data_IF_221400555573
#
_entry.id   IF_221400555573
#
_cell.length_a   1.000
_cell.length_b   1.000
_cell.length_c   1.000
_cell.angle_alpha   90.00
_cell.angle_beta   90.00
_cell.angle_gamma   90.00
#
_symmetry.space_group_name_H-M   'P 1'
#
loop_
_entity.id
_entity.type
_entity.pdbx_description
1 polymer ?
#
# COMPACT_ATOMS: atom_id res chain seq x y z
N UNK A 1 18.81 -15.32 5.18
CA UNK A 1 18.14 -14.52 6.06
C UNK A 1 18.28 -13.32 5.77
N UNK A 2 16.51 -12.65 6.30
CA UNK A 2 16.32 -11.20 6.16
C UNK A 2 17.00 -10.27 6.75
N UNK A 3 17.43 -9.52 5.97
CA UNK A 3 18.09 -8.37 6.57
C UNK A 3 18.33 -7.14 6.07
N UNK A 4 18.90 -5.78 6.88
CA UNK A 4 19.56 -4.82 5.90
C UNK A 4 21.17 -5.26 5.57
N UNK A 5 21.30 -4.59 4.27
CA UNK A 5 22.18 -4.36 3.95
C UNK A 5 23.08 -3.49 3.94
N UNK A 6 23.87 -2.77 4.86
CA UNK A 6 24.02 -1.13 5.43
C UNK A 6 25.21 -0.66 4.39
N UNK A 7 25.54 -1.93 3.99
CA UNK A 7 26.85 -1.29 2.67
C UNK A 7 26.08 -0.67 1.44
N UNK A 8 24.48 -0.61 1.29
CA UNK A 8 23.93 -0.08 0.12
C UNK A 8 23.15 1.13 0.38
N UNK A 9 23.07 2.19 -0.16
CA UNK A 9 22.52 3.56 0.09
C UNK A 9 21.04 3.12 0.03
N UNK A 10 20.29 3.98 0.86
CA UNK A 10 18.71 4.15 0.74
C UNK A 10 18.25 4.88 -0.06
N UNK A 11 17.06 4.40 -1.00
CA UNK A 11 16.85 5.31 -2.10
C UNK A 11 15.09 5.02 -1.68
N UNK A 12 14.90 6.73 -1.45
CA UNK A 12 13.54 7.27 -0.86
C UNK A 12 12.63 6.86 -2.08
N UNK A 13 11.60 6.41 -1.77
CA UNK A 13 10.47 6.50 -2.98
C UNK A 13 9.22 7.29 -2.93
N UNK A 14 8.46 7.76 -3.46
CA UNK A 14 7.34 8.70 -3.67
C UNK A 14 5.93 7.96 -3.48
N UNK A 15 5.55 8.10 -2.01
CA UNK A 15 4.20 7.37 -1.78
C UNK A 15 2.87 8.36 -1.78
N UNK A 16 2.13 8.01 -2.67
CA UNK A 16 0.42 8.30 -2.18
C UNK A 16 -0.13 7.49 -1.27
N UNK A 17 -1.01 8.33 -0.17
CA UNK A 17 -1.86 7.79 0.71
C UNK A 17 -3.45 8.65 0.40
N UNK A 18 -4.19 7.20 0.32
CA UNK A 18 -5.42 7.29 0.76
C UNK A 18 -6.35 6.93 1.34
N UNK A 19 -6.80 7.75 2.65
CA UNK A 19 -7.91 7.29 3.62
C UNK A 19 -8.87 7.07 2.80
N UNK A 20 -9.80 5.55 2.69
CA UNK A 20 -11.52 5.36 2.46
C UNK A 20 -12.10 5.09 3.51
N UNK A 21 -12.95 6.64 3.38
CA UNK A 21 -13.80 6.73 4.49
C UNK A 21 -14.79 7.62 4.50
N UNK A 22 -16.39 7.17 4.44
CA UNK A 22 -17.57 8.47 4.64
C UNK A 22 -17.57 9.43 5.24
N UNK A 23 -16.85 9.84 6.53
CA UNK A 23 -17.07 10.62 7.18
C UNK A 23 -15.98 11.12 8.11
N UNK A 24 -14.62 10.72 7.58
CA UNK A 24 -13.49 11.08 8.10
C UNK A 24 -12.86 12.26 7.86
N UNK A 25 -12.61 13.58 8.20
CA UNK A 25 -11.75 14.62 8.36
C UNK A 25 -10.93 14.33 8.19
N UNK A 26 -9.38 15.53 7.32
CA UNK A 26 -8.03 14.94 7.83
C UNK A 26 -7.54 14.81 8.80
N UNK A 27 -8.24 15.75 9.91
CA UNK A 27 -8.03 16.25 11.30
C UNK A 27 -8.16 14.99 12.45
N UNK A 28 -9.43 14.02 11.87
CA UNK A 28 -9.47 12.95 12.27
C UNK A 28 -8.75 11.40 11.98
N UNK A 29 -8.50 11.64 10.75
CA UNK A 29 -7.37 10.72 9.93
C UNK A 29 -5.62 9.80 10.43
N UNK A 30 -6.39 9.01 11.66
CA UNK A 30 -5.51 8.30 12.26
C UNK A 30 -4.54 7.48 11.37
N UNK A 31 -5.44 6.73 10.57
CA UNK A 31 -4.78 5.27 10.16
C UNK A 31 -4.33 6.23 8.84
N UNK A 32 -4.34 7.18 8.59
CA UNK A 32 -3.80 7.81 7.16
C UNK A 32 -2.29 8.42 7.96
N UNK A 33 -2.68 9.33 8.81
CA UNK A 33 -1.23 9.80 9.95
C UNK A 33 -0.72 9.09 10.43
N UNK A 34 -0.67 7.81 10.68
CA UNK A 34 -0.02 6.73 10.88
C UNK A 34 1.08 6.14 9.19
N UNK A 35 0.63 6.02 8.42
CA UNK A 35 1.09 5.83 7.36
C UNK A 35 2.21 6.61 7.06
N UNK A 36 1.85 8.13 7.04
CA UNK A 36 2.27 9.48 6.87
C UNK A 36 3.57 9.42 7.70
N UNK A 37 3.53 9.15 9.02
CA UNK A 37 4.86 9.46 9.91
C UNK A 37 5.89 8.38 9.98
N UNK A 38 5.38 7.05 9.97
CA UNK A 38 6.29 6.31 9.15
C UNK A 38 6.72 6.26 7.89
N UNK A 39 6.05 6.29 6.63
CA UNK A 39 6.97 6.61 5.07
C UNK A 39 8.16 7.50 5.91
N UNK A 40 7.76 8.91 6.66
CA UNK A 40 8.96 10.05 6.42
C UNK A 40 9.89 9.84 7.16
N UNK A 41 9.40 9.49 8.90
CA UNK A 41 10.48 8.30 9.30
C UNK A 41 11.32 7.68 8.75
N UNK A 42 10.98 6.94 7.82
CA UNK A 42 11.37 5.58 6.96
C UNK A 42 12.83 6.47 6.16
N UNK A 43 12.21 7.90 5.36
CA UNK A 43 12.84 8.84 4.47
C UNK A 43 12.37 8.54 3.47
N UNK A 44 11.33 8.40 3.20
CA UNK A 44 10.60 7.92 2.11
C UNK A 44 9.80 9.43 1.74
N UNK A 45 8.88 10.00 0.59
CA UNK A 45 8.40 11.27 0.24
C UNK A 45 7.04 10.88 0.09
N UNK A 46 6.35 11.88 1.13
CA UNK A 46 4.99 11.98 0.67
C UNK A 46 4.28 12.21 -0.24
N UNK A 47 4.12 11.89 -1.54
CA UNK A 47 3.96 12.77 -3.15
C UNK A 47 2.66 12.86 -2.63
N UNK A 48 1.45 12.26 -2.39
CA UNK A 48 0.18 13.18 -2.16
C UNK A 48 -0.95 12.26 -0.71
N UNK A 49 -1.50 13.39 -0.53
CA UNK A 49 -2.62 12.92 0.50
C UNK A 49 -3.72 13.05 -0.02
N UNK A 50 -4.96 11.62 0.00
CA UNK A 50 -6.42 12.10 0.27
C UNK A 50 -7.02 10.94 0.42
N UNK A 51 -8.58 11.57 1.55
CA UNK A 51 -9.68 11.00 1.76
C UNK A 51 -10.87 11.09 0.35
N UNK A 52 -11.15 9.45 0.29
CA UNK A 52 -12.17 9.50 -0.69
C UNK A 52 -13.49 8.97 0.28
N UNK A 53 -14.96 8.77 -0.39
CA UNK A 53 -15.62 8.04 0.42
C UNK A 53 -15.83 6.81 0.06
N UNK A 54 -16.74 5.73 0.38
CA UNK A 54 -16.53 4.28 -0.03
C UNK A 54 -17.33 4.30 -1.33
N UNK A 55 -16.34 4.56 -2.41
CA UNK A 55 -17.55 4.77 -3.40
C UNK A 55 -16.27 4.07 -4.69
N UNK A 56 -16.58 2.87 -4.77
CA UNK A 56 -15.53 2.18 -5.78
C UNK A 56 -15.28 2.85 -7.11
N UNK A 57 -16.00 3.52 -7.70
CA UNK A 57 -15.43 4.12 -9.37
C UNK A 57 -14.33 5.24 -8.59
N UNK A 58 -14.56 6.24 -7.42
CA UNK A 58 -13.86 7.02 -7.25
C UNK A 58 -12.44 6.91 -6.29
N UNK A 59 -12.80 5.95 -6.03
CA UNK A 59 -11.39 4.72 -5.66
C UNK A 59 -10.47 4.64 -6.55
N UNK A 60 -11.22 3.75 -7.39
CA UNK A 60 -10.76 3.09 -9.04
C UNK A 60 -10.18 4.47 -9.90
N UNK A 61 -10.86 5.52 -10.21
CA UNK A 61 -10.39 7.02 -11.06
C UNK A 61 -8.84 7.37 -9.94
N UNK A 62 -9.09 7.42 -8.89
CA UNK A 62 -7.95 8.02 -8.06
C UNK A 62 -6.58 7.30 -8.23
N UNK A 63 -6.77 5.93 -7.84
CA UNK A 63 -5.54 4.77 -8.27
C UNK A 63 -5.46 4.95 -9.78
N UNK A 64 -5.87 5.02 -10.27
CA UNK A 64 -4.94 5.01 -12.05
C UNK A 64 -4.90 6.94 -12.25
N UNK A 65 -5.33 7.69 -11.72
CA UNK A 65 -4.89 8.99 -11.70
C UNK A 65 -3.54 9.11 -10.75
N UNK A 66 -2.94 8.16 -9.80
CA UNK A 66 -1.67 7.85 -9.62
C UNK A 66 -0.91 7.21 -9.86
N UNK A 67 -1.14 5.96 -10.84
CA UNK A 67 -0.72 4.98 -11.56
C UNK A 67 -0.01 6.40 -13.03
N UNK A 68 -1.01 6.94 -13.12
CA UNK A 68 -0.85 7.82 -14.54
C UNK A 68 0.58 8.88 -14.54
N UNK A 69 0.76 9.26 -13.17
CA UNK A 69 1.53 10.01 -12.24
C UNK A 69 3.09 9.93 -12.62
N UNK A 70 3.67 10.19 -13.19
CA UNK A 70 5.16 10.16 -12.62
C UNK A 70 6.02 10.38 -11.50
N UNK A 71 4.79 11.16 -11.08
CA UNK A 71 5.82 11.28 -9.40
C UNK A 71 5.10 10.29 -8.41
N UNK A 72 4.76 9.43 -8.60
CA UNK A 72 4.07 8.13 -7.48
C UNK A 72 4.13 7.40 -7.96
N UNK A 73 5.20 5.79 -7.23
CA UNK A 73 5.59 5.18 -7.26
C UNK A 73 4.83 4.20 -6.56
N UNK A 74 4.55 4.76 -5.45
CA UNK A 74 3.53 3.68 -4.49
C UNK A 74 2.30 4.33 -3.65
N UNK A 75 1.11 3.73 -3.93
CA UNK A 75 -0.01 3.81 -3.69
C UNK A 75 -0.27 3.24 -2.54
N UNK A 76 -0.63 3.43 -1.02
CA UNK A 76 -1.27 2.80 0.02
C UNK A 76 -1.98 3.45 0.83
N UNK A 77 -3.31 2.74 0.42
CA UNK A 77 -4.69 3.02 0.79
C UNK A 77 -5.22 2.52 2.53
N UNK A 78 -5.53 3.13 2.85
CA UNK A 78 -6.68 2.34 4.08
C UNK A 78 -8.13 2.39 4.50
N UNK A 79 -8.87 1.58 4.68
CA UNK A 79 -10.03 1.64 4.77
C UNK A 79 -11.08 0.89 3.61
N UNK A 80 -12.23 1.12 3.63
CA UNK A 80 -13.07 -0.22 3.07
C UNK A 80 -12.94 -1.59 2.51
N UNK A 81 -11.74 -2.22 3.47
CA UNK A 81 -11.32 -3.59 3.10
C UNK A 81 -12.18 -4.38 4.15
N UNK A 82 -13.39 -4.09 4.64
CA UNK A 82 -14.29 -5.03 5.24
C UNK A 82 -15.11 -5.85 4.47
N UNK A 83 -16.20 -6.71 5.55
CA UNK A 83 -17.25 -7.24 4.95
C UNK A 83 -18.59 -6.72 4.70
N UNK A 84 -18.60 -5.51 5.21
CA UNK A 84 -19.90 -5.10 4.83
C UNK A 84 -20.36 -4.74 3.07
N UNK A 85 -21.93 -4.24 2.93
CA UNK A 85 -21.85 -3.61 1.57
C UNK A 85 -21.17 -1.93 0.91
N UNK A 86 -20.97 -1.10 2.09
CA UNK A 86 -19.84 -0.34 1.62
C UNK A 86 -18.38 -0.34 1.80
N UNK A 87 -17.89 -1.34 2.15
CA UNK A 87 -16.20 -2.34 2.07
C UNK A 87 -16.08 -2.26 0.15
N UNK A 88 -15.81 -1.56 -0.07
CA UNK A 88 -14.95 -1.41 -2.02
C UNK A 88 -13.95 -1.64 -2.37
N UNK A 89 -13.07 -1.08 -1.31
CA UNK A 89 -11.37 -0.66 -1.95
C UNK A 89 -10.68 -1.73 -2.25
N UNK A 90 -11.35 -3.24 -2.07
CA UNK A 90 -10.75 -4.45 -2.46
C UNK A 90 -11.08 -4.45 -3.73
N UNK A 91 -12.21 -4.56 -4.43
CA UNK A 91 -13.09 -4.57 -5.90
C UNK A 91 -12.07 -3.07 -6.75
N UNK A 92 -12.14 -2.19 -6.13
CA UNK A 92 -11.37 -0.88 -6.86
C UNK A 92 -10.35 -0.87 -7.25
N UNK A 93 -10.14 -1.62 -5.90
CA UNK A 93 -8.11 -2.18 -6.49
C UNK A 93 -8.11 -3.05 -7.77
N UNK A 94 -8.54 -3.69 -8.00
CA UNK A 94 -8.57 -5.13 -8.37
C UNK A 94 -9.23 -4.76 -10.12
N UNK A 95 -9.66 -3.19 -9.83
CA UNK A 95 -10.17 -2.57 -10.89
C UNK A 95 -8.95 -1.96 -12.10
N UNK A 96 -7.77 -1.58 -11.03
CA UNK A 96 -7.17 -1.28 -11.57
C UNK A 96 -5.43 -2.23 -11.94
N UNK A 97 -5.44 -3.11 -11.07
CA UNK A 97 -4.33 -3.80 -11.12
C UNK A 97 -4.14 -4.68 -12.57
N UNK A 98 -2.91 -4.78 -12.62
CA UNK A 98 -2.23 -5.40 -14.63
C UNK A 98 -2.09 -6.62 -13.98
N UNK A 99 -1.35 -6.74 -12.71
CA UNK A 99 -1.01 -7.88 -12.12
C UNK A 99 -0.97 -7.89 -10.27
N UNK A 100 -2.00 -8.80 -10.35
CA UNK A 100 -2.04 -9.10 -8.62
C UNK A 100 -1.03 -9.54 -7.47
N UNK A 101 -0.65 -9.18 -6.73
CA UNK A 101 0.08 -9.40 -5.36
C UNK A 101 -0.51 -10.55 -4.14
N UNK A 102 -0.79 -11.56 -4.90
CA UNK A 102 -1.98 -13.02 -4.02
C UNK A 102 -0.48 -12.39 -2.53
N UNK A 103 0.36 -12.96 -2.76
CA UNK A 103 1.11 -13.09 -1.08
C UNK A 103 1.19 -11.87 -0.18
N UNK A 104 0.79 -10.65 -0.84
CA UNK A 104 0.67 -9.63 0.14
C UNK A 104 -0.85 -9.84 1.12
N UNK A 105 -1.70 -10.10 0.89
CA UNK A 105 -2.64 -10.59 1.62
C UNK A 105 -2.67 -11.46 2.27
N UNK A 106 -2.18 -12.67 1.64
CA UNK A 106 -1.60 -13.60 3.02
C UNK A 106 -1.08 -13.64 3.96
N UNK A 107 0.03 -12.43 3.77
CA UNK A 107 1.68 -12.56 4.38
C UNK A 107 0.90 -12.00 5.30
N UNK A 108 -0.08 -10.90 4.89
CA UNK A 108 -1.09 -9.95 5.96
C UNK A 108 -1.53 -10.69 6.97
N UNK A 109 -2.42 -11.69 6.11
CA UNK A 109 -3.25 -12.41 6.77
C UNK A 109 -2.61 -13.03 7.87
N UNK A 110 -0.87 -14.00 7.81
CA UNK A 110 -0.26 -13.95 9.02
C UNK A 110 0.42 -13.54 9.99
N UNK A 111 0.80 -12.22 9.78
CA UNK A 111 0.82 -11.26 10.46
C UNK A 111 -0.27 -10.68 11.49
N UNK A 112 -1.55 -10.55 11.01
CA UNK A 112 -2.85 -10.61 11.56
C UNK A 112 -2.99 -11.49 12.36
N UNK A 113 -2.61 -12.70 12.21
CA UNK A 113 -3.24 -14.20 13.14
C UNK A 113 -1.90 -13.93 14.11
N UNK A 114 -1.19 -13.41 14.17
CA UNK A 114 -0.03 -13.34 15.14
C UNK A 114 -0.32 -12.64 16.27
N UNK A 115 -0.97 -11.27 15.41
CA UNK A 115 -1.28 -9.73 16.46
C UNK A 115 -2.58 -10.00 17.38
N UNK A 116 -4.03 -10.67 16.26
CA UNK A 116 -5.17 -10.38 16.85
C UNK A 116 -5.83 -11.62 16.79
N UNK A 117 -5.17 -12.81 16.41
CA UNK A 117 -6.10 -14.19 16.32
C UNK A 117 -6.75 -14.27 15.36
N UNK A 118 -7.91 -15.04 15.28
CA UNK A 118 -8.97 -15.07 14.68
C UNK A 118 -9.97 -14.06 14.11
N UNK A 119 -9.55 -12.52 14.44
CA UNK A 119 -9.98 -11.79 14.09
C UNK A 119 -9.78 -11.44 12.38
N UNK A 120 -8.39 -12.09 12.40
CA UNK A 120 -7.88 -11.58 11.13
C UNK A 120 -8.64 -11.97 10.17
N UNK A 121 -9.35 -13.22 9.74
CA UNK A 121 -10.30 -13.24 8.83
C UNK A 121 -11.24 -12.46 8.04
N UNK A 122 -11.56 -11.36 8.71
CA UNK A 122 -12.30 -10.04 8.47
C UNK A 122 -11.72 -9.51 7.81
N UNK A 123 -10.32 -9.01 7.81
CA UNK A 123 -9.57 -8.71 6.96
C UNK A 123 -9.19 -8.68 5.41
N UNK A 124 -9.35 -8.00 4.67
CA UNK A 124 -9.17 -8.40 3.28
C UNK A 124 -8.09 -7.38 2.49
N UNK A 125 -6.84 -6.80 2.92
CA UNK A 125 -5.88 -6.50 2.84
C UNK A 125 -5.48 -7.30 1.30
N UNK A 126 -5.13 -6.50 0.46
CA UNK A 126 -4.92 -6.77 -1.04
C UNK A 126 -3.38 -5.76 -1.27
N UNK A 127 -2.95 -6.37 -2.92
CA UNK A 127 -1.75 -5.57 -3.14
C UNK A 127 -1.81 -6.08 -4.85
N UNK A 128 -1.04 -4.99 -5.45
CA UNK A 128 -1.15 -5.31 -6.92
C UNK A 128 -0.17 -4.18 -7.46
N UNK A 129 -0.02 -4.24 -9.11
CA UNK A 129 1.03 -3.74 -9.75
C UNK A 129 0.41 -3.03 -10.60
N UNK A 130 0.50 -2.09 -11.43
CA UNK A 130 -0.42 -1.37 -12.48
C UNK A 130 0.68 -0.03 -13.19
N UNK A 131 1.09 0.19 -14.19
CA UNK A 131 1.65 1.64 -14.95
C UNK A 131 2.78 1.47 -14.25
N UNK A 132 3.80 0.33 -13.73
CA UNK A 132 4.88 0.75 -12.77
C UNK A 132 4.83 0.85 -11.28
N UNK A 133 3.51 1.31 -11.33
CA UNK A 133 3.26 1.90 -9.81
C UNK A 133 2.69 0.60 -8.81
N UNK A 134 3.55 0.45 -7.76
CA UNK A 134 2.74 -0.43 -6.80
C UNK A 134 1.70 0.10 -6.25
N UNK A 135 0.44 -0.66 -5.75
CA UNK A 135 -0.83 -0.42 -4.75
C UNK A 135 -1.29 -1.34 -3.89
N UNK A 136 -1.40 -0.88 -2.72
CA UNK A 136 -1.32 -1.58 -1.84
C UNK A 136 -2.45 -1.03 -0.68
N UNK A 137 -4.09 -1.90 -0.81
CA UNK A 137 -4.58 -1.94 0.88
C UNK A 137 -5.01 -2.24 1.87
N UNK A 138 -4.88 -1.68 2.68
CA UNK A 138 -4.69 -1.70 4.40
C UNK A 138 -6.18 -1.81 4.86
N UNK A 139 -6.53 -2.27 6.21
CA UNK A 139 -7.61 -2.09 7.16
C UNK A 139 -7.41 -0.81 7.30
N UNK A 140 -8.69 -0.46 7.63
CA UNK A 140 -8.84 1.05 8.30
C UNK A 140 -8.21 1.59 9.63
N UNK A 141 -8.02 0.28 10.42
CA UNK A 141 -7.42 0.19 11.73
C UNK A 141 -6.21 1.11 11.94
N UNK A 142 -6.06 2.00 12.69
CA UNK A 142 -4.36 2.16 13.22
C UNK A 142 -3.36 1.41 13.25
N UNK A 143 -3.95 0.28 13.72
CA UNK A 143 -3.56 -1.12 14.66
C UNK A 143 -3.03 -1.65 12.88
N UNK A 144 -3.73 -2.03 12.17
CA UNK A 144 -3.46 -2.61 11.24
C UNK A 144 -2.68 -1.80 10.09
N UNK A 145 -2.72 -0.79 10.03
CA UNK A 145 -1.64 0.39 9.37
C UNK A 145 0.00 0.31 9.59
N UNK A 146 0.24 0.10 10.91
CA UNK A 146 0.96 0.18 11.66
C UNK A 146 1.72 -1.79 11.20
N UNK A 147 1.14 -2.07 11.48
CA UNK A 147 1.34 -3.38 11.34
C UNK A 147 1.60 -3.97 9.68
N UNK A 148 0.90 -3.49 8.97
CA UNK A 148 0.97 -3.29 7.39
C UNK A 148 2.27 -2.81 7.14
N UNK A 149 2.51 -1.29 7.33
CA UNK A 149 4.24 -0.84 7.69
C UNK A 149 5.25 -1.44 8.23
N UNK A 150 4.97 -1.68 9.34
CA UNK A 150 6.21 -2.78 10.45
C UNK A 150 6.84 -3.74 10.08
N UNK A 151 5.81 -4.58 9.32
CA UNK A 151 5.83 -6.28 9.21
C UNK A 151 6.28 -6.07 7.93
N UNK A 152 5.69 -5.34 7.19
CA UNK A 152 5.90 -6.11 5.33
C UNK A 152 6.16 -4.82 4.95
N UNK A 153 5.79 -3.50 4.45
CA UNK A 153 5.84 -2.33 3.55
C UNK A 153 7.12 -1.50 3.58
N UNK A 154 7.54 -1.54 4.92
CA UNK A 154 8.51 -0.28 5.28
C UNK A 154 9.91 -1.12 5.17
N UNK A 155 10.00 -2.59 5.43
CA UNK A 155 10.69 -3.86 4.83
C UNK A 155 11.25 -3.61 3.13
N UNK A 156 9.57 -3.98 2.84
CA UNK A 156 10.15 -3.96 1.36
C UNK A 156 10.20 -3.04 0.15
N UNK A 157 9.98 -1.78 0.90
CA UNK A 157 10.27 -0.59 0.25
C UNK A 157 11.24 0.10 0.52
N UNK A 158 12.40 -0.47 1.81
CA UNK A 158 13.86 0.07 1.55
C UNK A 158 14.88 -1.22 0.54
N UNK A 159 15.35 -0.23 -0.21
CA UNK A 159 16.07 -1.04 -0.97
C UNK A 159 17.46 -1.98 -0.70
N UNK A 160 17.64 -1.48 0.41
CA UNK A 160 18.55 -2.27 1.23
C UNK A 160 18.46 -3.45 2.19
N UNK A 161 17.18 -4.13 2.01
CA UNK A 161 16.25 -4.91 2.44
C UNK A 161 16.78 -6.48 1.35
N UNK A 162 17.36 -7.22 1.89
CA UNK A 162 17.67 -8.92 1.43
C UNK A 162 16.94 -9.84 1.89
N UNK A 163 16.00 -11.09 1.20
CA UNK A 163 17.35 -11.44 -0.14
C UNK A 163 16.27 -10.60 -1.37
N UNK A 164 15.61 -9.98 -1.07
CA UNK A 164 15.16 -9.21 -2.02
C UNK A 164 14.13 -8.15 -1.83
N UNK A 165 13.67 -7.15 -3.01
CA UNK A 165 12.90 -6.17 -1.78
C UNK A 165 12.25 -5.54 -3.13
N UNK A 166 11.30 -4.37 -3.04
CA UNK A 166 10.44 -3.79 -4.14
C UNK A 166 11.10 -3.07 -5.16
N UNK A 167 12.12 -2.06 -4.28
CA UNK A 167 12.76 -0.77 -5.12
C UNK A 167 13.51 -1.29 -6.05
N UNK A 168 14.30 -2.34 -5.77
CA UNK A 168 15.11 -3.17 -6.27
C UNK A 168 14.68 -3.97 -7.92
N UNK A 169 13.35 -4.12 -7.76
CA UNK A 169 12.36 -4.69 -9.43
C UNK A 169 11.66 -3.37 -9.95
N UNK A 170 11.12 -2.17 -9.49
CA UNK A 170 10.89 -0.99 -9.35
C UNK A 170 11.27 -0.62 -11.06
N UNK A 171 12.34 -0.85 -11.64
CA UNK A 171 13.15 -0.25 -12.71
C UNK A 171 12.21 -0.98 -14.00
N UNK A 172 12.18 -2.34 -13.74
CA UNK A 172 11.72 -3.66 -14.53
C UNK A 172 10.42 -3.94 -14.50
N UNK A 173 9.21 -3.12 -14.16
CA UNK A 173 7.60 -3.21 -13.89
C UNK A 173 7.24 -2.81 -15.51
N UNK A 174 7.93 -2.05 -15.97
CA UNK A 174 7.69 -1.45 -17.29
C UNK A 174 8.11 -2.29 -18.45
N UNK A 175 9.48 -3.17 -18.20
CA UNK A 175 10.45 -3.95 -19.08
C UNK A 175 9.31 -4.35 -20.56
N UNK A 176 7.81 -4.81 -19.77
CA UNK A 176 7.06 -5.50 -21.63
C UNK A 176 6.67 -4.31 -21.63
N UNK A 177 6.43 -2.83 -21.72
CA UNK A 177 6.53 -1.61 -22.43
C UNK A 177 7.13 -1.24 -23.44
N UNK A 178 8.78 -1.19 -23.32
CA UNK A 178 9.85 -0.83 -24.13
C UNK A 178 9.97 -1.57 -24.79
N UNK A 179 9.75 -1.34 -25.87
CA UNK A 179 9.89 -1.93 -27.63
C UNK A 179 11.44 -2.29 -27.58
N UNK A 180 11.75 -3.59 -28.08
CA UNK A 180 13.27 -4.32 -27.75
C UNK A 180 13.99 -3.01 -29.41
#
# INVERSE_FOLDING_TARGET
MSRIDESKDFIPVRIAILTVSDSRSLEEDRSGQVLVDRLTEAGHVLADRKILPDERSEIADQLRAWVANPEVDVVISTGGTGLTGRDVTVEAHRDVYEKEIDAFGTVFTIVSMQKIGTSAVQSRATGGVAGGTYLFALPGSPGACKDGWDEILGKQLDFRHRPCNFVEIMPRLDEHLRRK
#
